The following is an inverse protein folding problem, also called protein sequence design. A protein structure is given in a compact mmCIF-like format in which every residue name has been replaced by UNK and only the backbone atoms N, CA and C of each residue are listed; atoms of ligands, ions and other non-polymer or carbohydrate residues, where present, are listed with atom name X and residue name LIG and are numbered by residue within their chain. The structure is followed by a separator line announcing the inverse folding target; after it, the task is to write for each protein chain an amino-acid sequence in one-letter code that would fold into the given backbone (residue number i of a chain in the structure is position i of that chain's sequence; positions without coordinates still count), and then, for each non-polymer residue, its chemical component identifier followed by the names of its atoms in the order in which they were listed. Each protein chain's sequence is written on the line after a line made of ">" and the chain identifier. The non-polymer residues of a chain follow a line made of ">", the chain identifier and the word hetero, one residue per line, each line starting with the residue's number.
data_IF_801274051073
#
_entry.id   IF_801274051073
#
_cell.length_a   1.000
_cell.length_b   1.000
_cell.length_c   1.000
_cell.angle_alpha   90.00
_cell.angle_beta   90.00
_cell.angle_gamma   90.00
#
_symmetry.space_group_name_H-M   'P 1'
#
loop_
_entity.id
_entity.type
_entity.pdbx_description
1 polymer ?
#
# COMPACT_ATOMS: atom_id res chain seq x y z
N UNK A 1 20.73 11.04 12.31
CA UNK A 1 19.83 9.54 11.67
C UNK A 1 18.32 9.63 12.12
N UNK A 2 17.63 9.68 11.23
CA UNK A 2 16.19 9.67 11.82
C UNK A 2 16.15 8.30 11.80
N UNK A 3 15.56 7.69 12.70
CA UNK A 3 14.77 6.50 13.46
C UNK A 3 13.91 6.74 12.15
N UNK A 4 13.65 5.67 11.16
CA UNK A 4 12.60 5.38 10.23
C UNK A 4 11.53 5.02 11.41
N UNK A 5 10.46 5.58 11.66
CA UNK A 5 9.21 5.01 12.86
C UNK A 5 8.72 3.89 11.93
N UNK A 6 8.79 3.04 12.39
CA UNK A 6 7.65 1.92 12.05
C UNK A 6 6.50 2.18 12.31
N UNK A 7 5.40 2.81 11.54
CA UNK A 7 4.15 2.88 11.00
C UNK A 7 3.58 1.84 11.33
N UNK A 8 2.15 1.51 12.31
CA UNK A 8 1.59 0.64 12.18
C UNK A 8 0.64 0.30 10.45
N UNK A 9 0.82 -0.68 9.75
CA UNK A 9 0.17 -0.72 8.80
C UNK A 9 -0.55 -1.60 8.54
N UNK A 10 -2.13 -1.23 8.30
CA UNK A 10 -3.11 -2.00 8.62
C UNK A 10 -3.58 -2.67 6.53
N UNK A 11 -3.76 -3.93 6.44
CA UNK A 11 -4.05 -4.32 4.81
C UNK A 11 -5.04 -4.90 4.62
N UNK A 12 -6.30 -4.59 4.14
CA UNK A 12 -7.39 -5.37 3.60
C UNK A 12 -6.81 -5.51 2.41
N UNK A 13 -7.28 -7.47 1.89
CA UNK A 13 -7.32 -7.20 0.16
C UNK A 13 -8.30 -8.19 0.01
N UNK A 14 -9.30 -7.49 -0.75
CA UNK A 14 -10.65 -8.22 -1.65
C UNK A 14 -10.25 -8.45 -2.63
N UNK A 15 -9.01 -8.94 -3.39
CA UNK A 15 -8.84 -9.10 -4.41
C UNK A 15 -8.37 -10.96 -4.72
N UNK A 16 -9.40 -11.29 -5.65
CA UNK A 16 -8.81 -12.54 -6.30
C UNK A 16 -7.30 -12.75 -6.68
N UNK A 17 -7.18 -14.07 -7.22
CA UNK A 17 -5.89 -14.06 -7.75
C UNK A 17 -5.07 -13.12 -8.64
N UNK A 18 -4.04 -12.27 -8.38
CA UNK A 18 -4.15 -11.31 -10.00
C UNK A 18 -2.84 -11.96 -10.39
N UNK A 19 -2.81 -11.10 -11.74
CA UNK A 19 -2.05 -11.88 -12.95
C UNK A 19 -0.83 -11.14 -12.44
N UNK A 20 0.27 -12.33 -12.28
CA UNK A 20 1.86 -11.75 -11.45
C UNK A 20 2.61 -10.44 -12.18
N UNK A 21 2.17 -9.54 -13.28
CA UNK A 21 2.42 -8.52 -13.69
C UNK A 21 1.80 -7.17 -12.54
N UNK A 22 0.30 -7.68 -12.40
CA UNK A 22 -1.13 -6.37 -11.70
C UNK A 22 -0.12 -6.83 -9.73
N UNK A 23 0.54 -8.34 -9.74
CA UNK A 23 0.92 -8.40 -8.00
C UNK A 23 1.79 -7.43 -8.19
N UNK A 24 2.86 -7.49 -9.04
CA UNK A 24 4.46 -6.75 -9.30
C UNK A 24 4.21 -5.58 -8.94
N UNK A 25 3.22 -5.16 -9.97
CA UNK A 25 3.30 -3.60 -10.14
C UNK A 25 2.36 -2.95 -8.58
N UNK A 26 1.16 -4.04 -8.03
CA UNK A 26 1.09 -3.37 -7.05
C UNK A 26 2.24 -3.33 -5.72
N UNK A 27 2.94 -4.74 -5.88
CA UNK A 27 3.62 -4.71 -4.41
C UNK A 27 4.63 -3.13 -4.43
N UNK A 28 5.33 -2.60 -5.74
CA UNK A 28 5.90 -1.41 -5.78
C UNK A 28 5.29 0.09 -5.72
N UNK A 29 3.81 -0.39 -6.17
CA UNK A 29 2.74 1.22 -6.06
C UNK A 29 2.81 1.33 -4.04
N UNK A 30 2.47 0.01 -3.60
CA UNK A 30 2.49 -0.17 -1.95
C UNK A 30 3.47 0.41 -1.20
N UNK A 31 4.92 -0.42 -2.03
CA UNK A 31 5.94 0.03 -1.00
C UNK A 31 6.49 1.41 -1.21
N UNK A 32 6.14 2.19 -2.21
CA UNK A 32 6.69 3.61 -2.50
C UNK A 32 5.95 4.38 -2.12
N UNK A 33 4.41 4.05 -2.11
CA UNK A 33 3.60 4.77 -1.08
C UNK A 33 4.08 4.72 0.41
N UNK A 34 4.29 3.60 1.03
CA UNK A 34 4.56 3.42 2.44
C UNK A 34 5.87 4.57 2.67
N UNK A 35 6.53 4.40 1.81
CA UNK A 35 8.06 4.88 2.27
C UNK A 35 7.67 6.25 2.19
N UNK A 36 6.79 7.06 1.26
CA UNK A 36 6.66 8.11 1.18
C UNK A 36 6.17 8.64 2.79
N UNK A 37 4.78 8.05 3.24
CA UNK A 37 4.30 8.23 4.47
C UNK A 37 4.97 8.06 5.77
N UNK A 38 6.28 7.01 5.34
CA UNK A 38 7.19 7.15 6.73
C UNK A 38 8.50 8.18 6.48
N UNK A 39 8.27 8.63 5.57
CA UNK A 39 9.16 9.69 5.32
C UNK A 39 8.87 11.19 5.46
N UNK A 40 7.18 11.58 5.22
CA UNK A 40 7.00 13.00 4.82
C UNK A 40 5.82 13.22 5.64
N UNK A 41 4.82 11.56 6.13
CA UNK A 41 3.63 12.30 6.37
C UNK A 41 3.64 12.50 7.92
N UNK A 42 4.21 12.16 8.80
CA UNK A 42 4.02 12.33 10.32
C UNK A 42 3.06 11.43 10.83
N UNK A 43 2.16 10.56 10.00
CA UNK A 43 1.28 9.90 10.48
C UNK A 43 1.55 9.00 11.23
N UNK A 44 0.86 8.15 12.59
CA UNK A 44 0.90 7.86 13.20
C UNK A 44 -0.06 5.78 12.71
N UNK A 45 0.06 6.17 11.58
CA UNK A 45 -0.83 4.70 10.91
C UNK A 45 -0.68 4.86 9.61
N UNK A 46 -0.70 3.86 8.73
CA UNK A 46 -1.33 4.09 7.39
C UNK A 46 -2.13 2.49 7.10
N UNK A 47 -2.86 2.52 6.24
CA UNK A 47 -3.93 1.84 5.46
C UNK A 47 -3.85 1.77 4.32
N UNK A 48 -3.63 0.07 3.68
CA UNK A 48 -3.40 -0.27 2.27
C UNK A 48 -4.41 -1.19 1.87
N UNK A 49 -5.62 -1.17 0.86
CA UNK A 49 -6.66 -1.52 0.78
C UNK A 49 -6.61 -2.51 -0.81
N UNK A 50 -6.65 -3.30 -1.34
CA UNK A 50 -6.37 -4.01 -2.58
C UNK A 50 -7.88 -4.37 -2.75
N UNK A 51 -8.32 -3.74 -4.26
CA UNK A 51 -9.85 -4.59 -4.54
C UNK A 51 -9.81 -4.70 -5.73
N UNK A 52 -10.70 -5.79 -6.49
CA UNK A 52 -10.64 -5.30 -8.14
C UNK A 52 -11.83 -5.11 -8.31
N UNK A 53 -11.83 -3.93 -9.26
CA UNK A 53 -13.42 -3.38 -9.62
C UNK A 53 -13.58 -3.27 -11.29
N UNK A 54 -14.15 -4.22 -11.59
CA UNK A 54 -14.88 -3.63 -13.28
C UNK A 54 -13.51 -4.51 -14.12
N UNK A 55 -12.68 -5.47 -12.97
CA UNK A 55 -11.40 -6.43 -14.29
C UNK A 55 -10.29 -5.39 -13.59
N UNK A 56 -10.19 -4.16 -12.82
CA UNK A 56 -9.82 -3.32 -12.65
C UNK A 56 -8.80 -3.34 -11.48
N UNK A 57 -7.47 -3.48 -11.14
CA UNK A 57 -6.88 -3.66 -9.54
C UNK A 57 -7.09 -2.37 -9.60
N UNK A 58 -7.36 -1.68 -7.98
CA UNK A 58 -7.68 -0.63 -7.13
C UNK A 58 -6.68 -1.27 -5.99
N UNK A 59 -5.56 0.27 -6.16
CA UNK A 59 -4.80 0.02 -4.92
C UNK A 59 -5.76 1.33 -4.26
N UNK A 60 -5.14 1.62 -3.03
CA UNK A 60 -5.45 2.51 -2.23
C UNK A 60 -4.68 2.30 -0.50
N UNK A 61 -4.02 3.90 -1.13
CA UNK A 61 -2.97 3.72 0.37
C UNK A 61 -2.94 5.18 1.32
N UNK A 62 -3.50 5.30 2.17
CA UNK A 62 -3.61 6.50 3.02
C UNK A 62 -2.85 6.72 4.33
N UNK A 63 -2.88 7.66 5.03
CA UNK A 63 -2.13 7.67 6.11
C UNK A 63 -2.79 8.44 7.60
#
# INVERSE_FOLDING_TARGET
>A
MASGQAIPVHVVAEAEPLPPQAETAAYFVVAEALTNIAKHSQASRADVALRVDDGRLVVTVDD
#
